data_IF_995149676524
#
_entry.id   IF_995149676524
#
_cell.length_a   1.000
_cell.length_b   1.000
_cell.length_c   1.000
_cell.angle_alpha   90.00
_cell.angle_beta   90.00
_cell.angle_gamma   90.00
#
_symmetry.space_group_name_H-M   'P 1'
#
loop_
_entity.id
_entity.type
_entity.pdbx_description
1 polymer ?
#
# COMPACT_ATOMS: atom_id res chain seq x y z
N UNK A 1 -30.19 35.26 37.47
CA UNK A 1 -29.90 33.96 37.59
C UNK A 1 -30.50 32.89 36.77
N UNK A 2 -29.96 32.27 35.48
CA UNK A 2 -30.73 31.85 35.18
C UNK A 2 -30.58 30.05 35.49
N UNK A 3 -31.90 29.58 36.10
CA UNK A 3 -31.69 28.42 36.52
C UNK A 3 -31.87 27.51 34.83
N UNK A 4 -30.99 27.05 34.90
CA UNK A 4 -31.08 26.06 33.55
C UNK A 4 -31.57 24.48 34.20
N UNK A 5 -32.96 24.00 33.42
CA UNK A 5 -32.87 23.15 33.64
C UNK A 5 -32.13 21.72 33.60
N UNK A 6 -32.29 20.45 34.53
CA UNK A 6 -31.38 19.40 34.47
C UNK A 6 -31.48 18.44 33.02
N UNK A 7 -32.68 18.83 32.24
CA UNK A 7 -32.54 18.43 30.78
C UNK A 7 -31.71 19.17 29.84
N UNK A 8 -31.85 20.38 30.42
CA UNK A 8 -30.60 20.93 29.15
C UNK A 8 -28.98 20.64 29.81
N UNK A 9 -29.15 20.57 30.33
CA UNK A 9 -27.29 19.87 31.13
C UNK A 9 -26.80 18.07 30.62
N UNK A 10 -28.08 17.60 30.38
CA UNK A 10 -28.15 15.93 29.58
C UNK A 10 -27.49 16.27 28.47
N UNK A 11 -28.47 17.26 27.44
CA UNK A 11 -28.09 17.23 26.09
C UNK A 11 -26.84 18.24 25.86
N UNK A 12 -26.34 18.97 27.09
CA UNK A 12 -24.79 19.37 26.59
C UNK A 12 -23.64 18.95 26.91
N UNK A 13 -24.15 17.58 28.16
CA UNK A 13 -22.83 16.59 28.30
C UNK A 13 -23.15 15.41 27.30
N UNK A 14 -24.21 15.41 26.44
CA UNK A 14 -23.57 14.27 25.19
C UNK A 14 -23.03 15.01 24.45
N UNK A 15 -23.26 16.40 24.03
CA UNK A 15 -22.89 17.05 22.54
C UNK A 15 -21.33 17.15 23.02
N UNK A 16 -20.72 17.67 24.80
CA UNK A 16 -19.21 17.42 24.91
C UNK A 16 -18.68 16.16 24.77
N UNK A 17 -19.25 15.43 25.13
CA UNK A 17 -18.62 13.77 24.90
C UNK A 17 -18.20 13.09 23.74
N UNK A 18 -19.27 13.75 22.89
CA UNK A 18 -19.60 12.87 21.57
C UNK A 18 -18.38 14.00 20.41
N UNK A 19 -18.32 15.27 21.33
CA UNK A 19 -17.08 15.86 20.38
C UNK A 19 -15.73 15.86 20.53
N UNK A 20 -15.55 15.41 21.90
CA UNK A 20 -14.55 14.81 22.46
C UNK A 20 -13.94 13.25 22.08
N UNK A 21 -14.85 12.29 21.71
CA UNK A 21 -15.03 11.12 21.32
C UNK A 21 -14.62 10.86 19.51
N UNK A 22 -15.46 11.89 19.18
CA UNK A 22 -15.33 12.30 17.21
C UNK A 22 -14.15 12.68 17.06
N UNK A 23 -13.02 12.73 17.81
CA UNK A 23 -11.56 13.75 17.16
C UNK A 23 -10.51 12.48 17.15
N UNK A 24 -10.72 11.19 17.56
CA UNK A 24 -10.13 9.88 17.25
C UNK A 24 -9.72 9.43 16.02
N UNK A 25 -9.37 10.46 15.23
CA UNK A 25 -9.54 9.83 13.87
C UNK A 25 -7.86 9.23 14.06
N UNK A 26 -8.04 7.52 14.09
CA UNK A 26 -7.11 6.56 13.79
C UNK A 26 -6.54 6.94 12.62
N UNK A 27 -5.23 7.64 12.52
CA UNK A 27 -4.78 7.90 11.09
C UNK A 27 -3.52 6.64 11.40
N UNK A 28 -4.12 5.67 10.47
CA UNK A 28 -2.98 4.35 9.70
C UNK A 28 -2.38 5.45 9.14
N UNK A 29 -0.80 4.64 9.41
CA UNK A 29 0.07 5.10 8.62
C UNK A 29 0.41 4.18 7.39
N UNK A 30 -0.10 4.47 6.63
CA UNK A 30 -0.08 3.83 5.42
C UNK A 30 0.52 4.14 4.11
N UNK A 31 1.65 4.93 4.50
CA UNK A 31 3.09 5.07 4.03
C UNK A 31 4.07 3.98 3.70
N UNK A 32 3.14 3.11 2.95
CA UNK A 32 3.94 2.05 2.17
C UNK A 32 5.07 2.65 1.24
N UNK A 33 6.05 2.33 0.91
CA UNK A 33 7.57 2.61 0.34
C UNK A 33 7.27 2.23 -0.78
N UNK A 34 6.94 2.22 -2.15
CA UNK A 34 6.53 1.85 -3.51
C UNK A 34 7.68 1.93 -4.57
N UNK A 35 8.08 1.46 -4.70
CA UNK A 35 9.23 1.78 -5.84
C UNK A 35 8.38 1.08 -7.12
N UNK A 36 8.36 2.36 -8.75
CA UNK A 36 7.77 1.71 -9.71
C UNK A 36 8.40 1.64 -10.54
N UNK A 37 8.14 0.88 -12.05
CA UNK A 37 8.94 0.39 -13.15
C UNK A 37 9.18 0.66 -14.45
N UNK A 38 8.85 0.41 -14.90
CA UNK A 38 8.14 0.20 -16.52
C UNK A 38 8.25 -1.13 -16.86
N UNK A 39 6.93 -1.90 -17.64
CA UNK A 39 7.38 -2.93 -18.44
C UNK A 39 8.57 -3.07 -20.02
N UNK A 40 9.28 -4.10 -19.67
CA UNK A 40 10.21 -4.41 -20.45
C UNK A 40 9.67 -5.56 -21.13
N UNK A 41 10.60 -5.44 -22.63
CA UNK A 41 10.18 -6.12 -23.36
C UNK A 41 11.34 -6.71 -24.06
N UNK A 42 11.94 -8.01 -24.45
CA UNK A 42 13.11 -8.35 -25.22
C UNK A 42 12.60 -9.77 -26.54
N UNK A 43 13.04 -10.15 -27.64
CA UNK A 43 12.84 -10.96 -28.11
C UNK A 43 13.91 -12.08 -27.75
N UNK A 44 13.30 -13.77 -28.03
CA UNK A 44 13.88 -14.65 -27.96
C UNK A 44 14.64 -15.10 -28.81
N UNK A 45 15.50 -16.16 -29.22
CA UNK A 45 16.39 -16.26 -30.33
C UNK A 45 15.37 -17.37 -31.48
N UNK A 46 13.65 -17.79 -30.75
CA UNK A 46 12.87 -18.02 -31.51
C UNK A 46 11.82 -17.21 -31.81
N UNK A 47 12.11 -15.84 -31.90
CA UNK A 47 11.34 -14.24 -32.93
C UNK A 47 10.08 -14.04 -31.48
N UNK A 48 10.13 -15.16 -30.49
CA UNK A 48 9.14 -14.90 -29.28
C UNK A 48 8.95 -13.30 -28.45
N UNK A 49 8.46 -12.69 -28.37
CA UNK A 49 8.44 -11.50 -27.29
C UNK A 49 8.05 -11.88 -26.18
N UNK A 50 8.74 -11.41 -24.87
CA UNK A 50 8.85 -12.11 -24.17
C UNK A 50 8.56 -10.58 -22.95
N UNK A 51 7.53 -10.37 -22.21
CA UNK A 51 7.54 -9.03 -21.26
C UNK A 51 7.82 -8.96 -19.69
N UNK A 52 8.58 -8.43 -19.32
CA UNK A 52 8.81 -8.30 -17.61
C UNK A 52 9.64 -7.42 -16.88
N UNK A 53 8.92 -7.57 -15.92
CA UNK A 53 9.71 -6.42 -14.86
C UNK A 53 10.69 -6.20 -14.48
N UNK A 54 11.77 -5.11 -14.58
CA UNK A 54 12.64 -5.79 -13.39
C UNK A 54 12.64 -4.93 -11.90
N UNK A 55 13.11 -5.63 -11.14
CA UNK A 55 12.42 -5.07 -9.56
C UNK A 55 14.11 -4.75 -9.07
N UNK A 56 15.26 -4.39 -9.45
CA UNK A 56 16.64 -4.72 -8.83
C UNK A 56 16.24 -5.11 -7.13
N UNK A 57 15.35 -5.88 -6.96
CA UNK A 57 16.04 -6.87 -5.95
C UNK A 57 16.02 -8.21 -6.46
N UNK A 58 15.76 -9.26 -5.26
CA UNK A 58 15.78 -10.46 -5.63
C UNK A 58 14.22 -11.13 -5.12
N UNK A 59 14.07 -11.89 -6.56
CA UNK A 59 14.21 -11.89 -7.98
C UNK A 59 14.23 -10.87 -8.76
N UNK A 60 15.16 -10.88 -9.64
CA UNK A 60 15.78 -9.31 -10.54
C UNK A 60 14.68 -8.79 -11.38
N UNK A 61 13.88 -10.18 -11.50
CA UNK A 61 13.28 -10.20 -12.65
C UNK A 61 11.36 -10.83 -12.36
N UNK A 62 10.92 -10.40 -13.31
CA UNK A 62 9.26 -11.04 -12.87
C UNK A 62 8.62 -10.74 -14.15
N UNK A 63 7.88 -11.73 -14.37
CA UNK A 63 7.06 -11.97 -15.48
C UNK A 63 6.00 -10.86 -15.69
N UNK A 64 5.34 -10.57 -17.18
CA UNK A 64 4.43 -9.85 -16.95
C UNK A 64 3.29 -10.86 -16.51
N UNK A 65 2.06 -10.09 -15.64
CA UNK A 65 1.07 -10.68 -14.85
C UNK A 65 1.13 -11.83 -13.61
N UNK A 66 2.84 -11.96 -12.98
CA UNK A 66 3.21 -12.49 -12.28
C UNK A 66 3.25 -11.43 -11.12
N UNK A 67 2.71 -12.26 -9.72
CA UNK A 67 2.73 -11.50 -8.35
C UNK A 67 4.00 -11.78 -7.64
N UNK A 68 5.00 -11.44 -7.01
CA UNK A 68 5.91 -12.01 -6.42
C UNK A 68 6.58 -10.78 -5.39
N UNK A 69 7.17 -11.86 -4.15
CA UNK A 69 7.84 -11.48 -2.93
C UNK A 69 9.06 -11.23 -2.87
N UNK A 70 9.98 -9.95 -3.48
CA UNK A 70 10.83 -9.79 -3.72
C UNK A 70 11.65 -9.19 -2.44
N UNK A 71 13.17 -9.25 -2.20
CA UNK A 71 13.70 -8.51 -1.19
C UNK A 71 15.25 -7.56 -1.84
N UNK A 72 14.88 -6.94 -0.67
CA UNK A 72 16.69 -6.24 -1.36
C UNK A 72 17.44 -6.59 -0.43
N UNK A 73 18.72 -5.93 -0.54
CA UNK A 73 20.29 -5.84 -0.08
C UNK A 73 20.02 -6.03 1.17
N UNK A 74 19.12 -5.71 1.69
CA UNK A 74 19.07 -4.72 3.58
C UNK A 74 18.46 -5.92 4.10
N UNK A 75 17.43 -6.59 3.38
CA UNK A 75 16.59 -8.32 3.88
C UNK A 75 15.23 -7.46 3.86
N UNK A 76 14.96 -6.24 3.23
CA UNK A 76 13.27 -5.32 3.50
C UNK A 76 12.81 -6.41 2.42
N UNK A 77 11.23 -6.88 2.98
CA UNK A 77 10.39 -7.29 2.17
C UNK A 77 9.42 -6.74 1.04
N UNK A 78 9.36 -6.82 -0.25
CA UNK A 78 8.75 -6.23 -1.18
C UNK A 78 7.42 -6.50 -1.89
N UNK A 79 6.27 -6.39 -1.87
CA UNK A 79 5.23 -7.12 -2.71
C UNK A 79 5.32 -6.77 -4.44
N UNK A 80 5.25 -7.46 -5.03
CA UNK A 80 5.72 -6.85 -6.36
C UNK A 80 4.92 -7.83 -7.02
N UNK A 81 3.89 -6.30 -8.09
CA UNK A 81 2.82 -7.15 -9.20
C UNK A 81 4.06 -6.41 -10.52
N UNK A 82 3.54 -7.06 -11.77
CA UNK A 82 4.07 -6.71 -12.76
C UNK A 82 3.06 -6.78 -13.91
N UNK A 83 2.40 -5.17 -14.40
CA UNK A 83 0.86 -5.50 -15.08
C UNK A 83 0.98 -4.54 -16.39
N UNK A 84 0.77 -4.48 -16.91
CA UNK A 84 0.79 -3.57 -18.29
C UNK A 84 -0.47 -3.10 -18.61
N UNK A 85 -1.78 -3.97 -17.73
CA UNK A 85 -3.33 -3.00 -17.86
C UNK A 85 -3.06 -1.80 -16.99
N UNK A 86 -4.14 -0.80 -17.35
CA UNK A 86 -3.92 0.64 -16.15
C UNK A 86 -1.93 1.37 -16.64
N UNK A 87 -1.56 0.50 -17.60
CA UNK A 87 -0.07 1.19 -17.53
C UNK A 87 0.37 1.26 -16.32
N UNK A 88 0.42 0.25 -15.26
CA UNK A 88 1.14 0.49 -13.93
C UNK A 88 2.52 0.23 -14.26
N UNK A 89 2.79 -0.81 -15.17
CA UNK A 89 4.28 -1.36 -15.22
C UNK A 89 4.54 -2.27 -13.79
N UNK A 90 5.50 -2.01 -13.11
CA UNK A 90 5.90 -2.88 -12.25
C UNK A 90 5.53 -1.30 -10.58
N UNK A 91 4.98 -2.29 -10.11
CA UNK A 91 4.91 -1.43 -8.52
C UNK A 91 5.35 -2.69 -7.55
N UNK A 92 6.61 -2.15 -6.99
CA UNK A 92 6.88 -3.01 -5.53
C UNK A 92 6.49 -1.69 -4.20
N UNK A 93 5.64 -2.67 -3.46
CA UNK A 93 5.71 -2.02 -2.45
C UNK A 93 6.29 -2.61 -0.77
N UNK A 94 6.87 -2.33 -0.02
CA UNK A 94 7.23 -2.35 1.27
C UNK A 94 5.99 -3.31 2.39
N UNK A 95 6.37 -4.54 2.55
CA UNK A 95 5.65 -5.53 3.06
C UNK A 95 6.61 -5.80 4.49
N UNK A 96 5.25 -6.20 5.49
CA UNK A 96 6.49 -6.86 6.39
C UNK A 96 6.71 -8.31 6.15
N UNK A 97 7.98 -8.80 6.28
CA UNK A 97 8.79 -9.84 5.93
C UNK A 97 7.90 -11.28 6.07
N UNK A 98 7.06 -11.96 5.85
CA UNK A 98 6.41 -13.31 6.58
C UNK A 98 7.50 -14.16 6.89
N UNK A 99 7.15 -14.48 7.86
CA UNK A 99 8.03 -15.67 8.59
C UNK A 99 7.56 -16.77 8.20
N UNK A 100 8.24 -17.41 6.80
CA UNK A 100 7.94 -18.81 6.60
C UNK A 100 8.79 -19.65 6.71
#
# INVERSE_FOLDING_TARGET
>A
MLTMSVRTWSLVLVTVVGALLGRHQTHAKVNYKCVYGPVLSTEDASGNTHHFCATEMRPPFMQLGAYVIARDGAGMCYECVCERENNIGMACCETPCQRT
#
